data_IF_157338154098
#
_entry.id   IF_157338154098
#
_cell.length_a   1.000
_cell.length_b   1.000
_cell.length_c   1.000
_cell.angle_alpha   90.00
_cell.angle_beta   90.00
_cell.angle_gamma   90.00
#
_symmetry.space_group_name_H-M   'P 1'
#
loop_
_entity.id
_entity.type
_entity.pdbx_description
1 polymer ?
#
# COMPACT_ATOMS: atom_id res chain seq x y z
N UNK A 1 19.79 47.65 -39.90
CA UNK A 1 20.37 47.34 -41.63
C UNK A 1 20.33 45.49 -41.66
N UNK A 2 19.73 45.10 -42.75
CA UNK A 2 19.83 44.21 -42.70
C UNK A 2 21.10 42.99 -43.56
N UNK A 3 20.99 42.07 -43.24
CA UNK A 3 21.80 40.98 -43.64
C UNK A 3 21.15 39.47 -43.27
N UNK A 4 20.62 38.56 -43.88
CA UNK A 4 20.15 38.22 -44.74
C UNK A 4 21.28 36.81 -44.61
N UNK A 5 20.74 35.66 -44.34
CA UNK A 5 20.83 33.99 -44.15
C UNK A 5 21.59 33.46 -45.75
N UNK A 6 22.75 33.00 -45.64
CA UNK A 6 23.18 32.06 -47.09
C UNK A 6 23.48 31.19 -47.06
N UNK A 7 22.85 29.82 -48.19
CA UNK A 7 22.89 28.46 -48.26
C UNK A 7 24.29 28.09 -48.41
N UNK A 8 25.03 26.80 -48.17
CA UNK A 8 25.32 25.91 -49.02
C UNK A 8 25.02 24.61 -49.27
N UNK A 9 24.78 24.74 -50.25
CA UNK A 9 25.39 23.89 -51.67
C UNK A 9 25.55 21.81 -50.97
N UNK A 10 25.19 21.63 -51.43
CA UNK A 10 25.45 20.64 -52.95
C UNK A 10 26.33 19.79 -53.37
N UNK A 11 26.14 18.18 -53.27
CA UNK A 11 27.34 17.50 -54.38
C UNK A 11 27.07 15.93 -53.75
N UNK A 12 27.22 15.27 -55.29
CA UNK A 12 26.12 13.65 -55.44
C UNK A 12 27.93 12.92 -55.07
N UNK A 13 27.36 11.57 -55.27
CA UNK A 13 28.23 10.89 -56.22
C UNK A 13 27.31 9.02 -56.10
N UNK A 14 27.21 9.13 -57.49
CA UNK A 14 26.33 7.51 -57.31
C UNK A 14 27.65 5.83 -57.69
N UNK A 15 26.97 5.30 -57.11
CA UNK A 15 27.59 3.58 -57.43
C UNK A 15 27.01 2.52 -57.59
N UNK A 16 26.38 2.14 -59.07
CA UNK A 16 26.07 0.64 -59.53
C UNK A 16 26.59 -0.23 -59.11
N UNK A 17 26.01 -1.33 -58.80
CA UNK A 17 26.91 -2.87 -58.87
C UNK A 17 25.85 -3.91 -58.87
N UNK A 18 25.32 -4.64 -59.39
CA UNK A 18 24.77 -5.72 -60.32
C UNK A 18 25.51 -6.64 -59.46
N UNK A 19 25.17 -8.01 -59.28
CA UNK A 19 25.08 -8.66 -60.41
C UNK A 19 24.44 -9.89 -59.45
N UNK A 20 23.69 -11.40 -60.19
CA UNK A 20 23.06 -12.08 -60.29
C UNK A 20 22.66 -12.97 -59.17
N UNK A 21 21.52 -13.64 -58.91
CA UNK A 21 20.44 -14.77 -60.04
C UNK A 21 20.37 -16.28 -59.17
N UNK A 22 19.20 -16.43 -58.60
CA UNK A 22 18.44 -17.05 -60.39
C UNK A 22 16.90 -17.26 -59.08
N UNK A 23 15.70 -16.71 -60.01
CA UNK A 23 14.77 -17.72 -60.42
C UNK A 23 13.59 -18.42 -59.59
N UNK A 24 12.92 -18.26 -59.78
CA UNK A 24 11.57 -17.71 -60.56
C UNK A 24 10.08 -17.49 -60.14
N UNK A 25 9.53 -16.57 -59.68
CA UNK A 25 8.07 -15.88 -60.90
C UNK A 25 6.53 -16.60 -60.58
N UNK A 26 5.78 -16.21 -60.03
CA UNK A 26 4.98 -15.36 -60.47
C UNK A 26 4.33 -14.17 -59.87
N UNK A 27 4.50 -13.26 -60.15
CA UNK A 27 3.70 -12.01 -59.70
C UNK A 27 2.31 -11.30 -60.39
N UNK A 28 1.77 -10.15 -60.50
CA UNK A 28 1.28 -9.54 -59.30
C UNK A 28 0.36 -9.20 -58.96
N UNK A 29 -0.72 -8.50 -58.26
CA UNK A 29 -1.38 -7.60 -58.02
C UNK A 29 -1.27 -6.31 -56.86
N UNK A 30 -0.98 -5.28 -56.85
CA UNK A 30 -0.53 -3.88 -56.13
C UNK A 30 -1.29 -3.93 -54.98
N UNK A 31 -1.35 -4.03 -53.82
CA UNK A 31 -1.48 -2.60 -53.04
C UNK A 31 -0.67 -2.39 -51.92
N UNK A 32 0.28 -1.75 -51.47
CA UNK A 32 1.35 -0.88 -50.74
C UNK A 32 1.27 -1.16 -49.15
N UNK A 33 2.57 -0.96 -49.24
CA UNK A 33 3.29 -1.24 -47.85
C UNK A 33 2.71 0.06 -46.96
N UNK A 34 2.28 -0.36 -45.87
CA UNK A 34 2.19 0.57 -44.47
C UNK A 34 1.64 -0.07 -43.16
N UNK A 35 2.38 -0.38 -42.19
CA UNK A 35 2.30 -1.46 -41.18
C UNK A 35 3.55 -1.50 -40.09
N UNK A 36 3.43 -0.66 -39.30
CA UNK A 36 3.98 -0.90 -37.95
C UNK A 36 4.20 -2.33 -37.49
N UNK A 37 5.38 -2.64 -37.09
CA UNK A 37 5.55 -3.89 -36.25
C UNK A 37 4.61 -3.31 -34.88
N UNK A 38 3.77 -4.40 -34.55
CA UNK A 38 3.17 -4.38 -33.03
C UNK A 38 3.80 -5.36 -31.87
N UNK A 39 4.15 -4.36 -30.74
CA UNK A 39 4.60 -5.36 -30.28
C UNK A 39 4.06 -6.58 -29.76
N UNK A 40 4.56 -7.96 -29.16
CA UNK A 40 3.47 -8.98 -29.27
C UNK A 40 2.93 -8.66 -27.70
N UNK A 41 1.63 -8.86 -27.59
CA UNK A 41 0.78 -8.68 -26.43
C UNK A 41 0.84 -9.34 -25.50
N UNK A 42 0.93 -9.29 -24.30
CA UNK A 42 1.32 -10.20 -23.06
C UNK A 42 -0.02 -10.71 -22.66
N UNK A 43 0.22 -11.74 -22.53
CA UNK A 43 -1.20 -12.69 -22.09
C UNK A 43 -2.31 -11.73 -20.73
N UNK A 44 -2.97 -11.49 -21.24
CA UNK A 44 -4.12 -10.88 -20.44
C UNK A 44 -4.91 -12.21 -19.44
N UNK A 45 -5.20 -11.82 -18.16
CA UNK A 45 -6.07 -12.73 -17.30
C UNK A 45 -7.43 -12.72 -18.26
N UNK A 46 -7.98 -13.51 -18.92
CA UNK A 46 -9.43 -13.80 -19.17
C UNK A 46 -10.26 -14.19 -18.63
N UNK A 47 -11.24 -13.53 -17.93
CA UNK A 47 -12.46 -14.85 -17.74
C UNK A 47 -12.94 -16.32 -18.67
N UNK A 48 -12.44 -17.10 -17.20
CA UNK A 48 -12.74 -18.53 -17.93
C UNK A 48 -11.34 -19.13 -18.82
N UNK A 49 -10.28 -18.95 -18.30
CA UNK A 49 -9.24 -19.25 -18.55
C UNK A 49 -8.36 -19.51 -17.78
N UNK A 50 -8.04 -19.02 -16.46
CA UNK A 50 -7.56 -18.99 -15.18
C UNK A 50 -8.03 -20.21 -14.55
N UNK A 51 -7.06 -21.08 -13.58
CA UNK A 51 -7.72 -21.62 -12.59
C UNK A 51 -9.08 -21.82 -11.92
N UNK A 52 -9.37 -22.98 -11.98
CA UNK A 52 -10.86 -22.80 -11.09
C UNK A 52 -10.79 -22.67 -9.78
N UNK A 53 -11.41 -22.09 -9.08
CA UNK A 53 -11.34 -22.04 -7.62
C UNK A 53 -11.81 -23.30 -7.08
N UNK A 54 -11.18 -23.73 -6.12
CA UNK A 54 -11.91 -25.26 -5.47
C UNK A 54 -12.27 -24.59 -4.15
N UNK A 55 -11.46 -23.92 -3.80
CA UNK A 55 -12.33 -23.50 -1.92
C UNK A 55 -13.77 -23.47 -1.99
N UNK A 56 -13.64 -23.08 -0.66
CA UNK A 56 -15.32 -22.97 0.40
C UNK A 56 -15.73 -21.31 -0.70
N UNK A 57 -16.91 -21.70 -1.04
CA UNK A 57 -17.46 -20.07 -0.68
C UNK A 57 -17.62 -19.21 0.13
N UNK A 58 -17.65 -18.15 -0.88
CA UNK A 58 -16.92 -17.00 0.19
C UNK A 58 -18.33 -16.11 0.21
N UNK A 59 -19.08 -15.98 1.62
CA UNK A 59 -20.25 -14.81 2.12
C UNK A 59 -19.70 -13.61 1.43
N UNK A 60 -20.86 -13.06 0.94
CA UNK A 60 -20.80 -11.48 0.60
C UNK A 60 -19.49 -10.92 -0.83
N UNK A 61 -19.33 -12.04 -1.19
CA UNK A 61 -18.29 -12.08 -2.83
C UNK A 61 -19.21 -13.15 -3.73
N UNK A 62 -19.01 -13.02 -4.71
CA UNK A 62 -19.29 -13.99 -5.64
C UNK A 62 -19.11 -15.32 -5.86
N UNK A 63 -20.11 -15.72 -6.37
CA UNK A 63 -19.76 -17.32 -6.43
C UNK A 63 -19.01 -17.93 -7.24
N UNK A 64 -18.18 -17.38 -7.66
CA UNK A 64 -17.07 -17.58 -9.14
C UNK A 64 -16.20 -16.03 -9.08
N UNK A 65 -14.80 -16.30 -8.94
CA UNK A 65 -13.79 -15.57 -9.03
C UNK A 65 -14.56 -14.56 -10.74
N UNK A 66 -14.15 -13.06 -11.27
CA UNK A 66 -14.33 -12.26 -11.77
C UNK A 66 -13.09 -12.79 -12.73
N UNK A 67 -11.99 -12.94 -12.00
CA UNK A 67 -11.08 -13.51 -12.94
C UNK A 67 -9.61 -14.26 -12.04
N UNK A 68 -8.88 -15.25 -12.76
CA UNK A 68 -7.62 -16.02 -11.49
C UNK A 68 -6.44 -16.08 -12.68
N UNK A 69 -5.37 -16.31 -12.46
CA UNK A 69 -4.20 -16.22 -12.29
C UNK A 69 -3.64 -17.79 -11.85
N UNK A 70 -2.60 -18.67 -12.39
CA UNK A 70 -1.82 -19.39 -12.77
C UNK A 70 -0.49 -18.77 -11.26
N UNK A 71 -0.62 -19.55 -10.62
CA UNK A 71 0.91 -18.93 -9.64
C UNK A 71 2.14 -19.31 -10.00
N UNK A 72 2.24 -20.24 -11.31
CA UNK A 72 3.77 -20.42 -11.46
C UNK A 72 4.20 -19.41 -12.36
N UNK A 73 5.16 -19.00 -11.82
CA UNK A 73 5.69 -17.85 -12.55
C UNK A 73 5.26 -16.23 -12.08
N UNK A 74 4.59 -16.24 -11.28
CA UNK A 74 3.87 -15.09 -9.91
C UNK A 74 4.87 -15.67 -9.05
N UNK A 75 5.86 -14.52 -8.53
CA UNK A 75 6.58 -14.23 -7.87
C UNK A 75 6.35 -13.58 -5.95
N UNK A 76 5.37 -12.84 -6.47
CA UNK A 76 4.91 -11.77 -4.99
C UNK A 76 4.11 -11.13 -5.07
N UNK A 77 3.75 -10.60 -3.81
CA UNK A 77 3.15 -9.33 -4.40
C UNK A 77 4.04 -7.92 -3.66
N UNK A 78 3.34 -6.68 -3.99
CA UNK A 78 4.01 -5.44 -3.74
C UNK A 78 4.43 -5.45 -2.53
N UNK A 79 6.09 -4.81 -1.82
CA UNK A 79 6.25 -4.83 -0.59
C UNK A 79 5.08 -3.70 0.32
N UNK A 80 4.44 -3.78 1.34
CA UNK A 80 4.22 -2.55 2.09
C UNK A 80 4.91 -2.06 3.49
N UNK A 81 5.97 -1.09 3.30
CA UNK A 81 7.14 -0.94 4.12
C UNK A 81 5.95 -0.28 5.43
N UNK A 82 4.69 0.75 4.88
CA UNK A 82 4.14 1.73 5.81
C UNK A 82 3.30 0.28 6.54
N UNK A 83 2.77 -0.82 6.57
CA UNK A 83 2.26 -1.90 6.89
C UNK A 83 3.06 -2.55 7.87
N UNK A 84 4.37 -2.94 7.49
CA UNK A 84 5.07 -3.71 8.04
C UNK A 84 5.79 -2.57 9.15
N UNK A 85 5.81 -0.85 9.38
CA UNK A 85 6.51 -0.31 10.09
C UNK A 85 5.41 -0.15 10.91
N UNK A 86 3.52 -0.12 10.62
CA UNK A 86 2.66 -0.74 11.50
C UNK A 86 2.48 -1.64 12.62
N UNK A 87 3.23 -2.83 11.92
CA UNK A 87 3.36 -3.74 12.71
C UNK A 87 4.50 -3.56 13.63
N UNK A 88 4.47 -3.80 15.37
CA UNK A 88 5.64 -3.68 16.22
C UNK A 88 6.85 -5.29 16.21
N UNK A 89 5.96 -5.97 14.59
CA UNK A 89 6.96 -7.30 14.75
C UNK A 89 8.18 -6.82 13.93
N UNK A 90 9.09 -7.54 15.08
CA UNK A 90 10.73 -6.97 14.20
C UNK A 90 11.03 -8.26 12.92
N UNK A 91 11.23 -7.77 11.67
CA UNK A 91 11.06 -8.29 10.52
C UNK A 91 10.19 -8.86 10.28
N UNK A 92 8.90 -8.32 10.38
CA UNK A 92 7.32 -8.56 9.33
C UNK A 92 7.83 -7.84 7.98
N UNK A 93 8.06 -8.71 6.94
CA UNK A 93 7.90 -8.69 5.52
C UNK A 93 6.35 -8.54 5.17
N UNK A 94 5.79 -6.84 5.41
CA UNK A 94 4.71 -6.85 5.22
C UNK A 94 3.92 -6.65 3.23
N UNK A 95 3.54 -7.85 3.01
CA UNK A 95 3.32 -7.78 1.53
C UNK A 95 2.02 -7.55 0.85
N UNK A 96 1.05 -6.82 -0.18
CA UNK A 96 0.39 -7.02 -0.29
C UNK A 96 -0.09 -6.65 -1.45
N UNK A 97 -1.24 -7.30 -2.20
CA UNK A 97 -1.65 -7.46 -3.79
C UNK A 97 -2.33 -6.68 -4.03
N UNK A 98 -2.44 -5.15 -3.32
CA UNK A 98 -3.86 -4.14 -3.32
C UNK A 98 -2.98 -3.04 -3.81
N UNK A 99 -3.65 -2.12 -4.64
CA UNK A 99 -3.02 -1.09 -4.58
C UNK A 99 -4.58 -0.25 -4.81
N UNK A 100 -5.18 0.44 -3.65
CA UNK A 100 -6.30 1.31 -4.00
C UNK A 100 -7.46 0.23 -4.69
N UNK A 101 -7.82 0.89 -6.01
CA UNK A 101 -8.88 -0.30 -7.09
C UNK A 101 -7.98 -1.13 -7.68
N UNK A 102 -6.63 -1.18 -7.30
CA UNK A 102 -6.20 -2.02 -8.12
C UNK A 102 -5.31 -3.48 -7.76
N UNK A 103 -5.40 -4.56 -8.47
CA UNK A 103 -3.95 -5.79 -8.42
C UNK A 103 -3.15 -5.46 -8.63
N UNK A 104 -1.97 -5.65 -7.84
CA UNK A 104 -0.91 -5.83 -7.97
C UNK A 104 0.12 -6.78 -7.72
N UNK A 105 0.61 -7.59 -8.77
CA UNK A 105 1.94 -8.77 -8.81
C UNK A 105 2.86 -7.88 -9.09
N UNK A 106 4.33 -8.76 -8.80
CA UNK A 106 5.56 -8.33 -8.77
C UNK A 106 6.41 -9.70 -9.22
N UNK A 107 7.24 -9.57 -10.16
CA UNK A 107 8.12 -11.05 -10.96
C UNK A 107 9.21 -10.75 -10.45
N UNK A 108 10.33 -11.26 -10.22
CA UNK A 108 11.86 -11.46 -10.21
C UNK A 108 11.85 -12.25 -11.31
N UNK A 109 12.57 -11.74 -12.70
CA UNK A 109 13.00 -11.99 -14.25
C UNK A 109 14.51 -11.92 -14.30
N UNK A 110 15.36 -11.83 -12.99
CA UNK A 110 16.55 -12.01 -13.21
C UNK A 110 16.93 -13.57 -13.43
N UNK A 111 18.28 -13.40 -14.19
CA UNK A 111 18.74 -15.19 -14.26
C UNK A 111 19.97 -15.27 -13.01
N UNK A 112 19.27 -16.12 -12.03
CA UNK A 112 20.02 -17.06 -11.74
C UNK A 112 21.28 -17.43 -12.36
N UNK A 113 22.71 -16.68 -12.06
CA UNK A 113 23.81 -17.11 -12.86
C UNK A 113 25.12 -17.30 -11.66
N UNK A 114 25.74 -18.03 -11.39
CA UNK A 114 26.33 -18.20 -9.97
C UNK A 114 27.97 -17.97 -10.42
N UNK A 115 28.29 -17.20 -11.41
CA UNK A 115 29.51 -16.86 -11.83
C UNK A 115 29.71 -15.25 -11.93
N UNK A 116 29.18 -14.36 -12.28
CA UNK A 116 29.24 -12.89 -12.31
C UNK A 116 27.85 -12.18 -11.54
N UNK A 117 28.60 -10.93 -11.05
CA UNK A 117 27.17 -9.87 -10.96
C UNK A 117 26.30 -9.47 -12.02
N UNK A 118 25.55 -10.12 -12.26
CA UNK A 118 24.37 -10.30 -13.37
C UNK A 118 23.26 -9.07 -12.87
N UNK A 119 22.99 -8.10 -13.72
CA UNK A 119 21.50 -7.69 -14.19
C UNK A 119 20.37 -8.26 -13.33
N UNK A 120 19.73 -7.24 -12.34
CA UNK A 120 18.74 -7.79 -11.90
C UNK A 120 17.49 -7.12 -12.61
N UNK A 121 16.33 -8.11 -13.24
CA UNK A 121 15.58 -7.61 -13.57
C UNK A 121 14.04 -7.80 -13.15
N UNK A 122 13.09 -6.84 -12.36
CA UNK A 122 12.03 -7.26 -12.17
C UNK A 122 10.75 -6.75 -13.02
N UNK A 123 9.58 -6.77 -12.54
CA UNK A 123 8.37 -6.64 -13.38
C UNK A 123 7.50 -6.53 -12.57
N UNK A 124 6.76 -5.38 -12.21
CA UNK A 124 5.07 -5.31 -12.09
C UNK A 124 4.09 -4.85 -12.64
N UNK A 125 2.87 -5.24 -12.72
CA UNK A 125 1.69 -5.42 -13.72
C UNK A 125 0.37 -5.16 -12.70
N UNK A 126 0.08 -4.38 -13.05
CA UNK A 126 -1.49 -3.74 -12.25
C UNK A 126 -2.37 -4.60 -13.24
N UNK A 127 -3.43 -4.66 -12.17
CA UNK A 127 -4.66 -5.46 -13.22
C UNK A 127 -5.54 -4.84 -12.63
N UNK A 128 -6.65 -4.68 -13.23
CA UNK A 128 -8.41 -4.13 -13.10
C UNK A 128 -8.71 -5.79 -12.59
N UNK A 129 -9.41 -5.16 -11.28
CA UNK A 129 -10.48 -6.39 -10.54
C UNK A 129 -11.33 -6.46 -10.89
N UNK A 130 -12.11 -6.03 -11.89
CA UNK A 130 -13.37 -6.83 -12.39
C UNK A 130 -12.94 -7.10 -13.93
N UNK A 131 -12.26 -7.16 -14.46
CA UNK A 131 -11.57 -7.75 -15.50
C UNK A 131 -10.37 -8.77 -15.61
N UNK A 132 -9.47 -8.45 -14.75
CA UNK A 132 -8.24 -9.06 -15.25
C UNK A 132 -7.55 -8.58 -15.73
N UNK A 133 -7.76 -7.52 -16.79
CA UNK A 133 -7.06 -6.73 -17.86
C UNK A 133 -6.03 -5.86 -16.99
N UNK A 134 -4.95 -5.66 -17.90
CA UNK A 134 -3.59 -5.24 -17.36
C UNK A 134 -3.31 -3.98 -17.59
N UNK A 135 -3.64 -3.44 -16.63
CA UNK A 135 -3.40 -2.12 -17.15
C UNK A 135 -2.46 -1.15 -16.97
N UNK A 136 -1.54 -1.98 -16.44
CA UNK A 136 0.21 -1.13 -16.78
C UNK A 136 0.94 -2.69 -16.43
N UNK A 137 1.84 -2.83 -17.23
CA UNK A 137 3.63 -3.80 -17.21
C UNK A 137 4.45 -2.64 -16.58
N UNK A 138 5.16 -2.19 -15.53
CA UNK A 138 6.40 -1.56 -15.64
C UNK A 138 7.31 -2.75 -15.66
N UNK A 139 8.74 -2.81 -16.78
CA UNK A 139 9.94 -3.38 -15.88
C UNK A 139 11.12 -2.64 -15.56
N UNK A 140 11.95 -3.27 -14.92
CA UNK A 140 12.87 -2.35 -14.58
C UNK A 140 14.05 -3.20 -14.67
N UNK A 141 15.11 -2.75 -14.97
CA UNK A 141 16.19 -3.13 -15.28
C UNK A 141 17.12 -2.64 -14.03
N UNK A 142 17.85 -3.48 -13.13
CA UNK A 142 19.08 -2.95 -12.44
C UNK A 142 20.75 -2.91 -12.94
N UNK A 143 20.99 -2.27 -13.30
CA UNK A 143 22.66 -2.91 -13.78
C UNK A 143 23.38 -3.45 -13.23
N UNK A 144 24.27 -4.33 -13.18
CA UNK A 144 24.92 -5.27 -12.30
C UNK A 144 26.31 -4.03 -11.79
N UNK A 145 26.20 -2.92 -12.72
CA UNK A 145 27.22 -2.04 -11.98
C UNK A 145 26.59 -1.00 -10.54
N UNK A 146 25.23 -1.27 -10.71
CA UNK A 146 24.84 -0.53 -9.57
C UNK A 146 25.40 -0.80 -8.07
N UNK A 147 25.80 0.05 -7.00
CA UNK A 147 26.53 0.29 -5.91
C UNK A 147 26.02 0.39 -4.71
N UNK A 148 24.66 1.34 -4.96
CA UNK A 148 23.86 1.91 -4.25
C UNK A 148 23.05 0.81 -2.59
N UNK A 149 23.09 1.38 -2.17
CA UNK A 149 22.74 0.64 -0.53
C UNK A 149 21.42 0.36 -0.75
N UNK A 150 20.70 0.05 -1.91
CA UNK A 150 19.84 -0.73 -2.21
C UNK A 150 20.36 -2.22 -2.15
N UNK A 151 19.25 -3.47 -1.43
CA UNK A 151 20.01 -4.60 -1.86
C UNK A 151 19.03 -4.73 -2.94
N UNK A 152 19.82 -6.18 -3.55
CA UNK A 152 19.31 -6.26 -4.84
C UNK A 152 17.89 -7.26 -4.90
N UNK A 153 17.17 -6.96 -4.13
CA UNK A 153 15.77 -7.70 -3.90
C UNK A 153 14.48 -6.92 -4.37
N UNK A 154 13.49 -7.53 -4.89
CA UNK A 154 12.60 -7.21 -5.58
C UNK A 154 11.78 -6.03 -4.77
N UNK A 155 11.14 -6.28 -3.50
CA UNK A 155 10.71 -5.79 -2.22
C UNK A 155 11.78 -3.88 -2.33
N UNK A 156 12.96 -3.83 -2.76
CA UNK A 156 13.76 -2.66 -3.02
C UNK A 156 13.16 -1.86 -3.91
N UNK A 157 12.35 -2.41 -5.34
CA UNK A 157 12.66 -1.74 -6.48
C UNK A 157 11.08 -1.28 -6.68
N UNK A 158 10.24 -2.30 -5.80
CA UNK A 158 8.80 -2.12 -6.47
C UNK A 158 7.95 -2.24 -4.85
N UNK A 159 7.72 -1.12 -4.64
CA UNK A 159 7.05 -1.11 -3.21
C UNK A 159 5.54 -0.67 -3.10
N UNK A 160 4.76 -0.37 -2.00
CA UNK A 160 3.67 0.66 -2.39
C UNK A 160 4.24 1.43 -1.10
N UNK A 161 3.62 3.25 -1.59
CA UNK A 161 3.71 3.79 -1.32
C UNK A 161 2.46 4.92 -1.48
N UNK A 162 2.67 5.88 -1.34
CA UNK A 162 1.17 7.06 -1.36
C UNK A 162 2.04 8.76 -2.70
N UNK A 163 0.99 8.93 -3.11
CA UNK A 163 1.17 10.54 -3.81
C UNK A 163 0.95 11.54 -2.98
N UNK A 164 1.42 12.64 -3.39
CA UNK A 164 1.15 14.21 -2.63
C UNK A 164 0.17 14.10 -2.19
N UNK A 165 -1.35 13.59 -2.45
CA UNK A 165 -2.56 14.15 -2.20
C UNK A 165 -2.94 13.04 -1.08
N UNK A 166 -2.24 11.70 -0.57
CA UNK A 166 -2.44 10.68 0.40
C UNK A 166 -2.76 9.34 -0.62
N UNK A 167 -3.26 9.08 -2.04
CA UNK A 167 -3.45 8.34 -2.63
C UNK A 167 -3.17 7.66 -2.52
N UNK A 168 -3.24 6.06 -2.66
CA UNK A 168 -2.50 5.12 -3.34
C UNK A 168 -1.35 5.34 -4.01
N UNK A 169 -0.06 4.79 -4.23
CA UNK A 169 0.93 4.46 -5.69
C UNK A 169 1.79 3.39 -5.52
N UNK A 170 2.52 2.69 -6.97
CA UNK A 170 3.28 1.68 -6.91
C UNK A 170 4.22 2.47 -7.16
N UNK A 171 5.43 2.67 -5.66
CA UNK A 171 7.06 2.98 -5.89
C UNK A 171 7.54 2.13 -6.79
N UNK A 172 8.05 2.52 -8.30
CA UNK A 172 8.91 2.32 -8.65
C UNK A 172 10.66 2.66 -8.97
N UNK A 173 11.28 1.74 -8.51
CA UNK A 173 12.98 2.64 -8.35
C UNK A 173 13.42 1.76 -9.92
N UNK A 174 14.41 2.57 -10.47
CA UNK A 174 15.45 1.89 -11.56
C UNK A 174 16.47 2.69 -11.85
N UNK A 175 17.44 1.92 -12.58
CA UNK A 175 18.73 2.20 -12.57
C UNK A 175 19.33 2.73 -14.45
N UNK A 176 19.63 3.42 -14.94
CA UNK A 176 20.67 3.24 -15.95
C UNK A 176 22.34 3.89 -15.92
N UNK A 177 23.06 3.46 -16.44
CA UNK A 177 24.22 3.39 -16.42
C UNK A 177 24.64 4.65 -17.38
N UNK A 178 25.16 5.48 -16.85
CA UNK A 178 25.68 6.44 -17.56
C UNK A 178 27.25 6.51 -17.82
N UNK A 179 27.59 6.40 -18.92
CA UNK A 179 28.95 5.98 -19.70
C UNK A 179 30.09 7.18 -19.62
N UNK A 180 31.17 6.28 -19.53
CA UNK A 180 32.48 7.10 -19.25
C UNK A 180 32.81 8.00 -20.47
N UNK A 181 32.72 9.46 -20.50
CA UNK A 181 32.66 10.35 -21.47
C UNK A 181 34.38 10.88 -21.59
N UNK A 182 35.09 9.87 -21.03
CA UNK A 182 37.06 9.98 -21.13
C UNK A 182 37.46 11.04 -19.93
N UNK A 183 36.38 12.14 -19.98
CA UNK A 183 36.43 13.08 -18.13
C UNK A 183 36.39 12.85 -16.86
N UNK A 184 34.59 12.35 -17.65
CA UNK A 184 33.73 11.81 -16.29
C UNK A 184 34.14 10.02 -16.27
N UNK A 185 33.77 9.50 -14.94
CA UNK A 185 33.72 8.21 -14.57
C UNK A 185 32.25 7.73 -15.30
N UNK A 186 32.42 6.59 -15.24
CA UNK A 186 30.99 6.41 -15.49
C UNK A 186 30.36 6.36 -14.35
N UNK A 187 28.84 6.59 -14.61
CA UNK A 187 28.14 6.53 -12.89
C UNK A 187 26.66 6.10 -13.02
N UNK A 188 25.77 6.11 -12.15
CA UNK A 188 24.80 5.26 -12.30
C UNK A 188 23.77 6.56 -12.15
N UNK A 189 22.40 6.41 -12.99
CA UNK A 189 21.11 7.39 -12.77
C UNK A 189 20.24 6.52 -12.58
N UNK A 190 19.72 6.64 -11.07
CA UNK A 190 18.66 6.28 -10.56
C UNK A 190 17.28 7.16 -10.75
N UNK A 191 16.44 6.62 -11.01
CA UNK A 191 14.78 7.33 -11.08
C UNK A 191 14.06 6.42 -10.24
N UNK A 192 13.34 7.40 -9.64
CA UNK A 192 12.11 7.56 -8.69
C UNK A 192 11.16 7.69 -9.91
N UNK A 193 10.08 6.51 -9.98
CA UNK A 193 9.10 6.91 -10.60
C UNK A 193 7.50 6.08 -9.61
N UNK A 194 6.45 6.64 -9.27
CA UNK A 194 5.18 6.86 -8.68
C UNK A 194 4.29 6.43 -9.97
N UNK A 195 3.46 5.32 -9.70
CA UNK A 195 2.12 5.16 -10.74
C UNK A 195 1.29 4.94 -9.83
N UNK A 196 -0.22 5.68 -10.39
CA UNK A 196 -1.63 5.25 -9.87
C UNK A 196 -2.25 3.89 -10.24
N UNK A 197 -2.91 3.62 -9.04
CA UNK A 197 -3.72 1.92 -9.68
C UNK A 197 -4.42 1.91 -10.55
N UNK A 198 -4.47 3.13 -11.57
CA UNK A 198 -4.99 2.98 -12.76
C UNK A 198 -3.93 2.78 -14.15
N UNK A 199 -2.83 2.82 -13.39
CA UNK A 199 -1.17 2.44 -14.03
C UNK A 199 -0.53 3.59 -14.68
N UNK A 200 -1.33 5.06 -14.91
CA UNK A 200 -0.69 6.43 -15.06
C UNK A 200 0.21 6.38 -13.79
N UNK A 201 1.68 7.01 -14.80
CA UNK A 201 2.81 7.93 -14.37
C UNK A 201 2.30 9.09 -13.73
N UNK A 202 2.50 9.18 -12.31
CA UNK A 202 1.80 10.52 -11.37
C UNK A 202 3.39 11.37 -11.45
N UNK A 203 4.59 10.70 -11.19
CA UNK A 203 5.46 11.55 -11.60
C UNK A 203 7.09 10.91 -11.43
N UNK A 204 8.25 11.73 -12.01
CA UNK A 204 9.41 10.90 -12.08
C UNK A 204 10.06 11.88 -11.67
N UNK A 205 11.38 11.80 -10.83
CA UNK A 205 12.98 12.30 -9.85
C UNK A 205 14.19 11.28 -10.52
N UNK A 206 15.22 12.17 -11.33
CA UNK A 206 16.41 11.21 -11.66
C UNK A 206 17.27 11.87 -11.19
N UNK A 207 18.33 11.16 -10.08
CA UNK A 207 19.17 11.66 -9.46
C UNK A 207 20.78 10.62 -10.05
N UNK A 208 21.68 11.62 -9.98
CA UNK A 208 23.17 10.89 -10.32
C UNK A 208 24.06 10.59 -9.37
N UNK A 209 24.84 9.55 -8.86
CA UNK A 209 26.05 9.49 -8.45
C UNK A 209 24.88 8.36 -7.43
N UNK A 210 26.16 8.13 -6.33
CA UNK A 210 25.89 7.07 -5.22
C UNK A 210 25.30 8.09 -4.39
N UNK A 211 25.10 8.92 -4.03
CA UNK A 211 24.20 9.48 -3.07
C UNK A 211 22.56 9.22 -3.56
N UNK A 212 22.38 9.02 -4.70
CA UNK A 212 20.66 8.90 -5.19
C UNK A 212 20.19 7.90 -4.98
N UNK A 213 20.99 6.50 -5.06
CA UNK A 213 20.77 5.34 -5.24
C UNK A 213 19.70 4.91 -3.99
N UNK A 214 19.89 5.32 -2.84
CA UNK A 214 19.06 4.70 -1.44
C UNK A 214 18.09 5.84 -0.66
N UNK A 215 17.92 6.71 -1.66
CA UNK A 215 16.58 7.61 -0.80
C UNK A 215 15.16 6.84 -0.76
N UNK A 216 14.42 7.33 0.52
CA UNK A 216 13.64 6.65 1.12
C UNK A 216 12.10 7.72 0.47
N UNK A 217 10.95 7.23 -0.03
CA UNK A 217 10.18 7.71 -0.39
C UNK A 217 9.25 7.79 0.29
N UNK A 218 8.72 9.47 0.84
CA UNK A 218 7.18 9.57 1.82
C UNK A 218 6.16 10.52 0.71
N UNK A 219 5.03 10.14 0.56
CA UNK A 219 4.08 10.71 0.45
C UNK A 219 4.30 11.78 -1.18
N UNK A 220 4.67 10.75 -2.22
CA UNK A 220 5.75 11.63 -3.41
C UNK A 220 6.36 12.31 -3.15
N UNK A 221 7.39 12.49 -2.09
CA UNK A 221 8.50 13.06 -1.91
C UNK A 221 9.94 12.33 -1.68
N UNK A 222 10.83 12.53 -1.80
CA UNK A 222 12.45 11.48 -1.85
C UNK A 222 13.00 12.49 -0.56
N UNK A 223 13.79 11.21 0.40
CA UNK A 223 14.47 12.13 1.38
C UNK A 223 15.57 12.42 0.96
N UNK A 224 15.65 13.71 0.64
CA UNK A 224 17.36 14.25 0.67
C UNK A 224 18.05 14.51 1.01
N UNK A 225 17.33 15.14 2.93
CA UNK A 225 18.41 15.33 3.68
C UNK A 225 17.85 15.49 5.32
N UNK A 226 18.82 14.62 5.79
CA UNK A 226 18.20 14.18 7.00
C UNK A 226 18.39 15.44 8.33
N UNK A 227 17.84 15.48 9.00
CA UNK A 227 18.56 16.99 9.89
C UNK A 227 18.08 16.75 11.27
N UNK A 228 18.67 17.09 12.39
CA UNK A 228 17.94 17.04 13.79
C UNK A 228 16.72 17.82 14.21
N UNK A 229 15.85 16.87 14.17
CA UNK A 229 13.88 17.39 13.93
C UNK A 229 13.31 17.80 12.74
N UNK A 230 13.90 17.64 11.85
CA UNK A 230 13.18 18.14 11.01
C UNK A 230 14.03 17.86 9.36
N UNK A 231 13.64 16.51 8.92
CA UNK A 231 13.77 16.17 7.41
C UNK A 231 13.80 16.95 6.00
N UNK A 232 14.21 17.18 5.12
CA UNK A 232 14.11 17.47 3.47
C UNK A 232 13.43 16.76 2.83
N UNK A 233 12.65 17.16 2.21
CA UNK A 233 11.96 15.96 1.16
C UNK A 233 11.62 16.80 -0.17
N UNK A 234 12.74 16.61 -1.38
CA UNK A 234 12.16 16.83 -2.57
C UNK A 234 11.52 16.07 -3.21
N UNK A 235 10.15 17.25 -3.22
CA UNK A 235 8.52 16.43 -4.72
C UNK A 235 9.39 15.90 -5.81
N UNK A 236 8.85 14.68 -5.80
CA UNK A 236 8.69 13.59 -7.11
C UNK A 236 8.07 14.38 -8.31
N UNK A 237 8.91 14.72 -9.30
CA UNK A 237 8.00 15.59 -10.42
C UNK A 237 8.59 16.60 -10.56
N UNK A 238 9.21 17.18 -9.23
CA UNK A 238 10.05 18.59 -9.09
C UNK A 238 8.53 19.64 -8.52
N UNK A 239 9.57 20.58 -8.03
CA UNK A 239 8.51 21.37 -7.38
C UNK A 239 9.80 22.18 -6.14
N UNK A 240 9.31 23.06 -4.95
CA UNK A 240 10.08 22.95 -3.82
C UNK A 240 10.36 22.31 -2.86
N UNK A 241 11.61 21.87 -2.40
CA UNK A 241 12.01 21.06 -1.26
C UNK A 241 10.92 21.83 -0.23
N UNK A 242 10.76 20.80 0.40
CA UNK A 242 9.85 20.99 1.92
C UNK A 242 10.28 20.48 3.38
N UNK A 243 10.11 20.62 4.30
CA UNK A 243 10.55 20.92 5.42
C UNK A 243 9.72 20.45 6.00
N UNK A 244 10.18 18.73 6.39
CA UNK A 244 9.09 18.15 7.31
C UNK A 244 9.33 17.59 8.72
N UNK A 245 8.54 18.00 10.02
CA UNK A 245 9.56 17.75 11.36
C UNK A 245 9.50 16.19 11.42
N UNK A 246 10.30 16.18 12.29
CA UNK A 246 10.75 14.72 12.14
C UNK A 246 9.99 14.21 12.95
N UNK A 247 9.66 12.82 12.39
CA UNK A 247 8.86 11.57 13.29
C UNK A 247 9.35 11.76 14.72
N UNK A 248 8.50 11.58 15.34
CA UNK A 248 8.82 10.71 16.84
C UNK A 248 9.20 9.87 16.78
N UNK A 249 11.32 9.02 17.32
CA UNK A 249 11.54 8.08 16.60
C UNK A 249 10.48 6.79 17.21
N UNK A 250 10.53 6.36 15.85
CA UNK A 250 9.25 5.03 16.15
C UNK A 250 8.00 5.42 16.10
N UNK A 251 7.44 6.53 15.13
CA UNK A 251 5.86 7.06 14.99
C UNK A 251 5.66 6.68 13.18
N UNK A 252 4.95 5.68 13.10
CA UNK A 252 4.34 5.85 12.04
C UNK A 252 3.52 7.30 11.41
N UNK A 253 3.37 7.50 10.14
CA UNK A 253 2.42 8.58 9.64
C UNK A 253 1.15 8.43 10.15
N UNK A 254 0.11 9.50 11.04
CA UNK A 254 -1.04 9.27 10.89
C UNK A 254 -1.52 9.96 10.12
N UNK A 255 -2.91 9.15 9.57
CA UNK A 255 -3.70 9.62 8.39
C UNK A 255 -2.80 9.86 6.85
N UNK A 256 -3.70 10.57 6.31
CA UNK A 256 -2.96 10.77 4.79
C UNK A 256 -1.88 11.41 4.07
N UNK A 257 -0.76 10.94 3.09
CA UNK A 257 0.46 11.96 2.75
C UNK A 257 1.22 11.98 3.94
N UNK A 258 2.13 12.99 4.11
CA UNK A 258 2.82 13.35 4.76
C UNK A 258 2.00 13.00 6.53
N UNK A 259 0.72 13.35 6.71
CA UNK A 259 0.10 13.09 7.58
C UNK A 259 0.40 14.17 8.88
N UNK A 260 -0.23 13.44 10.34
CA UNK A 260 -0.37 14.28 11.24
C UNK A 260 1.20 13.73 12.83
N UNK A 261 1.72 14.37 13.42
CA UNK A 261 2.24 13.49 14.33
C UNK A 261 1.68 14.03 15.84
N UNK A 262 1.60 13.01 16.64
CA UNK A 262 1.21 12.97 17.50
C UNK A 262 2.67 12.98 18.46
N UNK A 263 2.21 13.96 20.12
CA UNK A 263 3.45 13.83 20.86
C UNK A 263 2.58 13.67 22.63
N UNK A 264 3.35 12.67 22.86
CA UNK A 264 2.53 12.59 24.40
C UNK A 264 3.47 12.31 25.50
N UNK A 265 3.55 12.87 26.38
CA UNK A 265 4.21 13.03 27.62
C UNK A 265 4.46 11.44 28.37
N UNK A 266 4.19 10.40 27.90
CA UNK A 266 4.98 8.69 28.18
C UNK A 266 4.87 7.71 27.42
N UNK A 267 4.94 8.29 26.06
CA UNK A 267 5.58 7.27 24.86
C UNK A 267 5.16 7.73 23.83
N UNK A 268 6.39 8.27 22.68
CA UNK A 268 6.16 8.81 21.57
C UNK A 268 5.80 7.90 20.69
N UNK A 269 6.15 6.33 21.18
CA UNK A 269 5.49 5.07 20.10
C UNK A 269 4.07 4.85 20.17
N UNK A 270 3.39 4.51 21.05
CA UNK A 270 2.16 4.63 21.26
C UNK A 270 1.17 6.10 21.49
N UNK A 271 1.72 7.02 20.75
CA UNK A 271 0.69 8.51 21.29
C UNK A 271 0.31 8.41 22.76
N UNK A 272 0.51 7.60 23.90
CA UNK A 272 -0.30 7.77 25.20
C UNK A 272 0.40 8.53 26.25
N UNK A 273 -0.78 9.46 27.02
CA UNK A 273 -0.23 10.33 28.36
C UNK A 273 -1.71 11.05 28.24
N UNK A 274 -1.04 11.92 29.02
CA UNK A 274 -1.97 13.02 29.47
C UNK A 274 -2.24 14.02 29.24
N UNK A 275 -1.03 14.48 28.28
CA UNK A 275 -0.88 15.48 27.47
C UNK A 275 -0.33 15.20 25.85
N UNK A 276 -1.59 14.37 24.98
CA UNK A 276 -1.65 14.24 23.71
C UNK A 276 -1.38 15.65 23.14
N UNK A 277 -0.52 15.82 22.16
CA UNK A 277 -1.18 16.72 21.18
C UNK A 277 -0.57 16.44 19.40
N UNK A 278 -1.37 17.23 18.79
CA UNK A 278 -1.83 16.88 17.25
C UNK A 278 -1.17 17.84 16.32
N UNK A 279 0.24 17.37 15.61
CA UNK A 279 0.44 18.44 14.87
C UNK A 279 0.71 17.97 13.03
N UNK A 280 -0.07 19.01 12.47
CA UNK A 280 0.53 18.51 11.10
C UNK A 280 1.82 18.77 10.61
N UNK A 281 2.58 17.50 10.04
CA UNK A 281 3.97 17.39 10.15
C UNK A 281 4.37 18.13 8.68
N UNK A 282 3.67 18.74 8.09
CA UNK A 282 4.69 19.36 6.74
C UNK A 282 4.66 20.97 7.61
N UNK A 283 3.77 21.43 8.47
CA UNK A 283 4.36 23.12 8.86
C UNK A 283 4.31 22.74 10.56
N UNK A 284 4.46 21.97 11.07
CA UNK A 284 4.58 21.68 12.55
C UNK A 284 3.91 22.74 13.08
N UNK A 285 2.42 23.15 12.57
CA UNK A 285 1.85 23.49 13.65
C UNK A 285 0.94 22.81 14.37
N UNK A 286 0.49 22.85 15.74
CA UNK A 286 -0.29 22.53 16.76
C UNK A 286 -1.62 22.76 15.90
N UNK A 287 -1.92 21.44 16.06
CA UNK A 287 -3.92 21.51 15.38
C UNK A 287 -4.65 21.26 16.56
N UNK A 288 -4.31 20.33 17.59
CA UNK A 288 -5.13 20.17 18.86
C UNK A 288 -4.38 19.78 19.67
N UNK A 289 -4.97 19.86 20.85
CA UNK A 289 -4.58 18.79 21.86
C UNK A 289 -5.77 18.72 22.77
N UNK A 290 -5.34 17.86 23.86
CA UNK A 290 -6.52 16.97 24.77
C UNK A 290 -7.47 18.29 25.27
N UNK A 291 -6.66 19.65 26.19
CA UNK A 291 -8.17 20.70 26.63
C UNK A 291 -8.72 21.23 25.11
N UNK A 292 -8.58 20.79 23.97
CA UNK A 292 -9.25 21.64 22.42
C UNK A 292 -10.43 20.23 22.09
N UNK A 293 -10.39 18.88 23.18
CA UNK A 293 -11.07 18.10 22.53
C UNK A 293 -12.22 17.93 23.79
N UNK A 294 -13.26 17.52 23.09
CA UNK A 294 -14.32 17.34 23.82
C UNK A 294 -14.19 15.79 24.54
N UNK A 295 -14.17 15.67 26.26
CA UNK A 295 -14.40 14.37 26.86
C UNK A 295 -15.28 13.21 26.93
N UNK A 296 -15.07 12.26 26.76
CA UNK A 296 -16.53 11.28 27.20
C UNK A 296 -17.26 11.74 28.11
N UNK A 297 -18.92 11.61 27.80
CA UNK A 297 -19.64 12.02 28.88
C UNK A 297 -19.28 11.57 30.19
N UNK A 298 -18.75 10.16 30.06
CA UNK A 298 -18.28 9.39 31.70
C UNK A 298 -17.26 10.30 32.46
N UNK A 299 -15.96 11.02 31.56
CA UNK A 299 -15.13 11.29 32.06
C UNK A 299 -15.06 12.77 32.88
N UNK A 300 -16.36 13.61 32.23
CA UNK A 300 -17.00 14.88 32.49
C UNK A 300 -16.58 15.69 33.77
N UNK A 301 -17.24 14.85 34.74
CA UNK A 301 -17.08 15.34 36.04
C UNK A 301 -15.48 14.81 36.83
N UNK A 302 -14.49 13.92 35.87
CA UNK A 302 -13.33 13.63 36.81
C UNK A 302 -12.47 15.17 37.28
N UNK A 303 -12.10 14.70 38.12
CA UNK A 303 -10.96 16.29 38.66
C UNK A 303 -10.14 16.66 37.79
N UNK A 304 -9.44 17.79 37.79
CA UNK A 304 -8.51 18.24 36.72
C UNK A 304 -7.40 18.09 37.07
N UNK A 305 -7.15 17.25 38.22
CA UNK A 305 -5.64 17.15 38.84
C UNK A 305 -5.40 15.51 38.48
N UNK A 306 -6.33 14.46 38.05
CA UNK A 306 -5.84 13.37 37.18
C UNK A 306 -6.06 13.15 35.58
N UNK A 307 -5.90 14.17 35.12
CA UNK A 307 -6.02 13.87 33.42
C UNK A 307 -5.95 12.46 33.07
N UNK A 308 -7.09 11.77 32.59
CA UNK A 308 -7.02 11.01 32.13
C UNK A 308 -5.65 10.50 30.92
N UNK A 309 -5.11 9.84 30.99
CA UNK A 309 -4.07 8.64 29.95
C UNK A 309 -5.58 8.63 28.59
N UNK A 310 -4.96 9.24 27.36
CA UNK A 310 -5.07 9.07 26.26
C UNK A 310 -4.36 8.69 25.31
N UNK A 311 -5.21 7.30 24.43
CA UNK A 311 -4.06 6.95 23.14
C UNK A 311 -4.52 7.52 22.03
N UNK A 312 -4.16 7.68 21.02
CA UNK A 312 -4.48 7.97 19.61
C UNK A 312 -4.19 6.77 18.96
N UNK A 313 -5.47 6.00 18.26
CA UNK A 313 -4.92 4.83 17.05
C UNK A 313 -5.07 5.80 15.96
N UNK A 314 -4.20 5.22 14.96
CA UNK A 314 -4.90 5.91 13.49
C UNK A 314 -6.33 5.14 13.13
N UNK A 315 -7.32 5.79 12.29
CA UNK A 315 -8.12 5.39 11.17
C UNK A 315 -8.04 5.83 10.13
N UNK A 316 -8.63 5.05 8.94
CA UNK A 316 -8.59 5.99 7.63
C UNK A 316 -9.07 7.29 7.34
N UNK A 317 -8.99 8.17 6.32
CA UNK A 317 -9.31 9.40 6.32
C UNK A 317 -9.50 10.58 6.58
N UNK A 318 -8.45 10.61 7.83
CA UNK A 318 -7.51 11.54 8.07
C UNK A 318 -8.70 11.77 9.94
N UNK A 319 -9.42 10.60 10.35
CA UNK A 319 -10.03 10.05 11.54
C UNK A 319 -9.08 9.66 12.69
N UNK A 320 -9.12 9.23 13.57
CA UNK A 320 -8.27 8.72 14.27
C UNK A 320 -9.71 7.67 15.45
N UNK A 321 -8.96 6.87 16.38
CA UNK A 321 -9.52 6.65 17.44
C UNK A 321 -8.47 6.89 18.57
N UNK A 322 -10.08 8.13 19.61
CA UNK A 322 -9.10 8.25 21.05
C UNK A 322 -9.39 7.15 22.38
N UNK A 323 -8.37 6.39 22.67
CA UNK A 323 -8.80 5.69 24.00
C UNK A 323 -8.35 5.87 24.80
N UNK A 324 -9.85 6.28 25.70
CA UNK A 324 -9.49 7.05 27.38
C UNK A 324 -9.39 6.24 28.65
N UNK A 325 -8.45 6.18 29.16
CA UNK A 325 -8.21 5.35 30.18
C UNK A 325 -9.17 5.93 31.31
N UNK A 326 -9.95 4.86 31.69
CA UNK A 326 -10.99 5.18 32.97
C UNK A 326 -10.41 5.82 34.33
N UNK A 327 -10.65 6.13 35.24
CA UNK A 327 -10.08 6.36 36.81
C UNK A 327 -10.63 5.48 37.52
N UNK A 328 -9.73 4.46 38.68
CA UNK A 328 -10.10 3.90 39.40
C UNK A 328 -9.62 2.05 39.20
N UNK A 329 -9.86 1.01 39.98
CA UNK A 329 -10.03 0.00 39.77
C UNK A 329 -10.61 -0.47 38.78
N UNK A 330 -11.12 -0.24 37.40
CA UNK A 330 -11.15 -0.80 36.33
C UNK A 330 -10.25 0.19 34.88
N UNK A 331 -9.68 0.02 35.75
CA UNK A 331 -8.08 1.21 34.80
C UNK A 331 -7.88 0.40 33.53
N UNK A 332 -8.11 -1.06 33.21
CA UNK A 332 -7.99 -1.91 32.39
C UNK A 332 -8.54 -1.10 30.94
N UNK A 333 -10.46 -0.88 31.34
CA UNK A 333 -11.44 -0.65 30.69
C UNK A 333 -11.02 0.82 29.79
N UNK A 334 -11.02 1.25 28.71
CA UNK A 334 -10.86 2.92 28.00
C UNK A 334 -12.47 3.08 27.01
N UNK A 335 -12.71 4.11 27.12
CA UNK A 335 -13.75 4.37 25.74
C UNK A 335 -13.64 4.70 25.35
N UNK A 336 -13.77 4.14 23.86
CA UNK A 336 -13.15 4.49 22.38
C UNK A 336 -14.04 5.97 21.97
N UNK A 337 -13.42 6.71 21.20
CA UNK A 337 -13.94 7.91 20.74
C UNK A 337 -13.74 8.10 19.25
N UNK A 338 -14.31 8.55 18.19
CA UNK A 338 -13.92 8.54 17.30
C UNK A 338 -13.57 10.45 16.96
N UNK A 339 -12.41 10.84 16.29
CA UNK A 339 -11.64 12.28 16.13
C UNK A 339 -11.33 12.76 14.86
N UNK A 340 -11.94 13.65 14.40
CA UNK A 340 -10.72 14.33 12.89
C UNK A 340 -10.09 14.55 13.44
N UNK A 341 -8.78 14.38 12.70
CA UNK A 341 -7.22 14.02 13.31
C UNK A 341 -6.90 16.05 13.05
N UNK A 342 -7.27 16.21 11.83
CA UNK A 342 -6.95 17.90 11.22
C UNK A 342 -7.82 19.10 12.47
N UNK A 343 -8.40 18.43 13.44
CA UNK A 343 -9.19 19.93 14.42
C UNK A 343 -9.45 19.38 15.45
N UNK A 344 -9.73 17.64 15.90
CA UNK A 344 -9.80 17.17 17.41
C UNK A 344 -11.41 17.15 18.01
N UNK A 345 -12.23 17.43 16.52
CA UNK A 345 -13.55 17.20 16.65
C UNK A 345 -13.98 16.28 17.17
N UNK A 346 -14.53 15.61 18.05
CA UNK A 346 -15.37 14.69 18.64
C UNK A 346 -16.60 14.50 17.15
N UNK A 347 -16.04 13.26 16.35
CA UNK A 347 -17.29 12.69 15.75
C UNK A 347 -18.01 11.72 16.73
N UNK A 348 -17.98 10.78 17.35
CA UNK A 348 -18.58 10.06 17.73
C UNK A 348 -17.71 9.27 19.42
N UNK A 349 -19.03 9.36 20.39
CA UNK A 349 -18.48 8.56 21.71
C UNK A 349 -18.54 6.72 20.99
N UNK A 350 -18.18 6.21 21.91
CA UNK A 350 -17.91 4.81 20.52
C UNK A 350 -18.24 4.01 22.49
N UNK A 351 -18.06 2.60 22.63
CA UNK A 351 -18.20 1.12 23.10
C UNK A 351 -16.67 1.43 24.03
N UNK A 352 -17.05 0.88 25.50
CA UNK A 352 -15.86 0.53 26.15
C UNK A 352 -14.84 -0.29 26.02
N UNK A 353 -13.96 -0.84 25.70
CA UNK A 353 -13.31 -1.68 25.72
C UNK A 353 -12.30 -2.01 26.69
N UNK A 354 -11.73 -3.18 27.02
CA UNK A 354 -10.13 -3.64 27.75
C UNK A 354 -9.54 -3.97 27.02
N UNK A 355 -8.17 -2.87 27.35
CA UNK A 355 -6.96 -3.05 26.17
C UNK A 355 -5.88 -3.34 27.39
N UNK A 356 -5.89 -4.49 28.01
CA UNK A 356 -5.06 -5.14 28.84
C UNK A 356 -3.26 -4.64 28.47
N UNK A 357 -2.58 -4.36 29.92
CA UNK A 357 -1.33 -4.13 29.58
C UNK A 357 -0.57 -5.22 28.83
N UNK A 358 -0.94 -6.18 28.31
CA UNK A 358 -0.22 -7.16 27.52
C UNK A 358 -0.49 -7.11 25.86
N UNK A 359 -1.64 -6.41 26.21
CA UNK A 359 -2.12 -6.36 24.56
C UNK A 359 -1.94 -5.08 24.05
N UNK A 360 -0.91 -4.38 24.86
CA UNK A 360 -0.60 -2.39 24.56
C UNK A 360 -0.22 -2.33 23.19
N UNK A 361 -0.25 -3.30 22.06
CA UNK A 361 0.43 -3.14 20.98
C UNK A 361 -0.09 -4.21 20.10
N UNK A 362 -1.18 -4.87 19.96
CA UNK A 362 -1.15 -6.27 19.21
C UNK A 362 -3.00 -6.07 19.06
N UNK A 363 -3.74 -4.77 18.95
CA UNK A 363 -4.71 -4.97 18.67
C UNK A 363 -4.93 -4.49 16.95
N UNK A 364 -6.23 -5.31 16.93
CA UNK A 364 -6.36 -4.99 15.54
C UNK A 364 -7.87 -4.25 15.00
N UNK A 365 -7.37 -3.55 14.31
CA UNK A 365 -9.12 -2.56 13.36
C UNK A 365 -9.35 -2.64 12.19
N UNK A 366 -10.11 -3.12 11.61
CA UNK A 366 -10.57 -3.01 10.23
C UNK A 366 -12.06 -2.06 10.08
N UNK A 367 -11.85 -1.54 9.33
CA UNK A 367 -12.87 -0.53 8.90
C UNK A 367 -13.54 -0.89 7.42
N UNK A 368 -15.00 -0.88 7.49
CA UNK A 368 -15.70 -0.95 6.26
C UNK A 368 -15.50 -0.02 5.23
N UNK A 369 -15.37 -0.78 4.39
CA UNK A 369 -15.10 0.34 2.74
C UNK A 369 -15.76 1.70 2.90
N UNK A 370 -17.32 1.64 3.25
CA UNK A 370 -17.89 3.20 3.49
C UNK A 370 -17.39 4.15 5.08
N UNK A 371 -16.85 3.74 5.59
CA UNK A 371 -16.17 4.24 6.35
C UNK A 371 -16.69 4.24 8.03
N UNK A 372 -18.20 3.71 7.75
CA UNK A 372 -18.80 3.95 8.82
C UNK A 372 -19.24 2.94 9.57
N UNK A 373 -18.50 1.68 9.63
CA UNK A 373 -18.54 0.76 10.79
C UNK A 373 -16.99 -0.01 10.92
N UNK A 374 -16.51 0.27 11.96
CA UNK A 374 -15.14 -0.68 12.71
C UNK A 374 -15.63 -1.71 13.66
N UNK A 375 -14.79 -2.97 13.04
CA UNK A 375 -14.43 -4.02 14.17
C UNK A 375 -12.91 -3.38 14.68
N UNK A 376 -13.34 -3.83 16.06
CA UNK A 376 -11.84 -3.49 16.61
C UNK A 376 -11.61 -4.80 18.11
N UNK A 377 -10.49 -5.58 17.62
CA UNK A 377 -10.17 -6.39 18.50
C UNK A 377 -8.72 -5.85 19.76
N UNK A 378 -8.99 -5.28 20.88
CA UNK A 378 -7.92 -5.44 21.79
C UNK A 378 -8.46 -6.70 22.84
N UNK A 379 -7.38 -6.43 24.33
CA UNK A 379 -7.62 -7.75 25.12
C UNK A 379 -8.98 -8.18 25.80
N UNK A 380 -10.22 -6.76 25.55
CA UNK A 380 -11.50 -7.60 25.97
C UNK A 380 -11.87 -8.45 25.02
N UNK A 381 -11.76 -8.74 24.07
CA UNK A 381 -12.15 -9.47 22.51
C UNK A 381 -12.50 -8.32 21.42
N UNK A 382 -13.70 -9.02 20.19
CA UNK A 382 -13.62 -8.05 19.61
C UNK A 382 -15.49 -7.19 19.95
N UNK A 383 -15.26 -5.97 19.18
CA UNK A 383 -16.33 -5.36 18.91
C UNK A 383 -16.82 -4.77 17.88
N UNK A 384 -17.85 -4.71 16.74
CA UNK A 384 -18.36 -4.28 16.53
C UNK A 384 -19.14 -3.12 16.36
N UNK A 385 -18.97 -1.64 15.74
CA UNK A 385 -19.42 -0.45 16.00
C UNK A 385 -19.60 0.44 15.06
N UNK A 386 -20.12 1.47 15.21
CA UNK A 386 -20.64 2.59 14.13
C UNK A 386 -19.29 4.08 14.57
N UNK A 387 -18.92 4.06 13.50
CA UNK A 387 -18.11 5.05 13.49
C UNK A 387 -18.45 7.00 13.63
N UNK A 388 -19.41 6.84 12.87
CA UNK A 388 -20.74 7.87 13.21
C UNK A 388 -21.25 8.37 14.16
N UNK A 389 -21.91 7.50 15.11
CA UNK A 389 -22.73 7.31 15.85
C UNK A 389 -22.26 6.97 17.25
N UNK A 390 -20.82 5.79 17.01
CA UNK A 390 -20.13 5.30 18.10
C UNK A 390 -21.18 4.15 18.60
N UNK A 391 -22.47 3.57 18.20
CA UNK A 391 -23.54 2.80 18.55
C UNK A 391 -23.04 1.25 18.30
N UNK A 392 -22.53 0.68 19.36
CA UNK A 392 -22.07 -0.39 19.64
C UNK A 392 -23.34 -1.73 18.79
N UNK A 393 -22.48 -2.63 17.62
CA UNK A 393 -23.85 -3.57 16.77
C UNK A 393 -23.53 -4.62 17.71
N UNK A 394 -22.54 -5.26 18.10
CA UNK A 394 -22.05 -6.45 18.80
C UNK A 394 -20.60 -6.57 19.60
N UNK A 395 -20.63 -7.32 20.42
CA UNK A 395 -19.27 -7.49 21.31
C UNK A 395 -19.28 -9.15 21.41
N UNK A 396 -17.76 -9.70 21.53
CA UNK A 396 -17.23 -10.56 21.42
C UNK A 396 -17.62 -10.94 23.21
N UNK A 397 -18.68 -12.35 23.96
CA UNK A 397 -18.65 -12.80 24.75
C UNK A 397 -17.45 -13.29 25.27
N UNK A 398 -17.34 -13.47 26.82
CA UNK A 398 -15.93 -13.86 26.95
C UNK A 398 -15.30 -15.60 26.89
N UNK A 399 -16.32 -16.55 26.20
CA UNK A 399 -17.35 -17.86 26.10
C UNK A 399 -16.82 -17.94 24.76
N UNK A 400 -16.56 -17.16 24.02
CA UNK A 400 -16.42 -17.24 22.42
C UNK A 400 -15.31 -17.57 22.30
N UNK A 401 -15.05 -17.74 20.74
CA UNK A 401 -13.56 -17.77 20.10
C UNK A 401 -12.96 -16.37 19.81
N UNK A 402 -11.49 -16.55 20.25
CA UNK A 402 -10.97 -15.15 19.60
C UNK A 402 -11.29 -15.02 18.12
N UNK A 403 -11.66 -13.70 17.90
CA UNK A 403 -12.48 -12.99 16.76
C UNK A 403 -10.75 -11.61 16.29
N UNK A 404 -10.36 -12.47 15.79
CA UNK A 404 -8.87 -11.46 15.20
C UNK A 404 -9.48 -10.92 13.68
N UNK A 405 -9.91 -9.64 13.22
CA UNK A 405 -10.43 -9.12 12.50
C UNK A 405 -9.62 -9.24 11.53
N UNK A 406 -10.04 -9.21 9.83
CA UNK A 406 -9.10 -9.21 8.78
C UNK A 406 -9.83 -8.10 7.40
N UNK A 407 -11.10 -8.28 7.63
CA UNK A 407 -11.40 -7.82 6.69
C UNK A 407 -13.23 -7.63 6.76
N UNK A 408 -13.55 -6.35 6.05
CA UNK A 408 -14.87 -5.91 6.13
C UNK A 408 -15.49 -5.83 3.90
N UNK A 409 -16.96 -6.80 3.98
CA UNK A 409 -17.40 -6.26 2.91
C UNK A 409 -17.91 -5.43 2.66
N UNK A 410 -18.37 -4.04 1.78
CA UNK A 410 -19.35 -3.59 1.45
C UNK A 410 -20.82 -4.50 1.86
N UNK A 411 -21.47 -5.33 1.47
CA UNK A 411 -22.33 -6.50 1.66
C UNK A 411 -22.50 -6.64 3.31
N UNK A 412 -21.44 -6.23 4.42
CA UNK A 412 -21.94 -6.56 5.39
C UNK A 412 -21.44 -7.96 5.97
N UNK A 413 -20.48 -8.26 5.30
CA UNK A 413 -19.63 -9.52 6.04
C UNK A 413 -18.71 -9.68 6.70
N UNK A 414 -17.73 -9.67 8.21
CA UNK A 414 -17.02 -9.62 8.31
C UNK A 414 -15.65 -11.07 8.21
N UNK A 415 -14.64 -10.98 7.66
CA UNK A 415 -13.83 -11.66 7.62
C UNK A 415 -12.72 -11.85 8.96
N UNK A 416 -12.65 -13.00 9.46
CA UNK A 416 -11.55 -12.87 10.90
C UNK A 416 -10.92 -14.55 10.64
N UNK A 417 -9.74 -14.36 11.20
CA UNK A 417 -8.64 -15.31 12.02
C UNK A 417 -9.92 -15.58 12.90
N UNK A 418 -10.38 -16.64 13.28
CA UNK A 418 -11.27 -17.25 14.62
C UNK A 418 -10.69 -18.86 15.15
N UNK A 419 -10.15 -18.15 16.00
CA UNK A 419 -9.43 -19.38 16.70
C UNK A 419 -9.16 -20.75 15.98
N UNK A 420 -9.75 -22.22 16.58
CA UNK A 420 -9.51 -23.63 16.00
C UNK A 420 -10.72 -23.56 14.74
N UNK A 421 -11.16 -22.07 14.15
CA UNK A 421 -12.07 -22.24 12.70
C UNK A 421 -11.21 -22.38 11.63
N UNK A 422 -9.83 -21.44 12.04
CA UNK A 422 -9.38 -20.58 10.80
C UNK A 422 -9.66 -19.53 10.12
N UNK A 423 -9.94 -19.01 8.98
CA UNK A 423 -10.37 -18.22 8.58
C UNK A 423 -11.91 -18.10 8.49
N UNK A 424 -12.73 -16.94 8.92
CA UNK A 424 -14.09 -17.43 9.30
C UNK A 424 -15.00 -16.19 8.80
N UNK A 425 -16.17 -16.38 8.09
CA UNK A 425 -17.03 -15.05 7.72
C UNK A 425 -18.11 -14.98 8.65
N UNK A 426 -17.83 -13.89 9.11
CA UNK A 426 -19.40 -13.52 10.01
C UNK A 426 -19.78 -12.80 9.60
N UNK A 427 -21.85 -12.54 9.79
CA UNK A 427 -22.64 -11.25 9.40
C UNK A 427 -22.47 -10.65 10.37
N UNK A 428 -22.13 -9.21 9.77
CA UNK A 428 -21.44 -7.94 10.71
C UNK A 428 -22.95 -7.49 11.48
N UNK A 429 -23.84 -7.52 11.12
CA UNK A 429 -25.03 -7.18 12.27
C UNK A 429 -25.63 -7.93 12.81
N UNK A 430 -25.29 -9.65 13.14
CA UNK A 430 -25.74 -10.74 14.08
C UNK A 430 -24.53 -11.31 14.38
N UNK A 431 -23.33 -11.35 14.39
CA UNK A 431 -21.82 -11.88 14.61
C UNK A 431 -21.81 -13.25 14.25
N UNK A 432 -22.95 -13.98 13.39
CA UNK A 432 -23.10 -15.30 13.00
C UNK A 432 -22.49 -15.70 12.39
N UNK A 433 -21.67 -17.09 12.09
CA UNK A 433 -20.82 -17.76 11.77
C UNK A 433 -21.67 -18.11 10.37
N UNK A 434 -21.33 -17.61 8.85
CA UNK A 434 -21.45 -17.95 7.92
C UNK A 434 -20.70 -18.85 7.27
N UNK A 435 -19.52 -18.95 6.98
CA UNK A 435 -18.56 -19.90 6.30
C UNK A 435 -17.40 -19.99 7.59
N UNK A 436 -16.75 -20.74 7.70
CA UNK A 436 -15.25 -21.13 8.52
C UNK A 436 -14.54 -21.83 7.81
N UNK A 437 -13.60 -22.19 7.88
CA UNK A 437 -12.09 -22.68 7.39
C UNK A 437 -12.44 -22.09 5.93
N UNK A 438 -12.29 -20.87 5.84
CA UNK A 438 -12.12 -20.43 4.14
C UNK A 438 -10.70 -20.18 3.57
N UNK A 439 -10.04 -20.34 4.41
CA UNK A 439 -8.51 -20.31 3.85
C UNK A 439 -8.47 -21.60 2.77
N UNK A 440 -7.65 -21.06 1.43
CA UNK A 440 -7.25 -22.04 0.79
C UNK A 440 -5.96 -22.61 2.10
N UNK A 441 -5.27 -24.13 1.81
CA UNK A 441 -4.35 -24.84 2.01
C UNK A 441 -2.76 -23.61 2.00
N UNK A 442 -2.03 -23.42 2.54
CA UNK A 442 -0.68 -22.21 2.55
C UNK A 442 0.27 -23.34 1.86
N UNK A 443 0.55 -23.08 0.65
CA UNK A 443 1.39 -23.63 -0.10
C UNK A 443 2.59 -22.19 -0.37
N UNK A 444 3.82 -22.82 -0.38
CA UNK A 444 4.64 -21.75 -0.15
C UNK A 444 5.13 -20.82 -1.61
N UNK A 445 4.56 -20.69 -2.13
CA UNK A 445 5.34 -20.43 -3.60
C UNK A 445 4.70 -19.68 -4.31
N UNK A 446 3.93 -18.87 -3.68
CA UNK A 446 2.93 -17.16 -4.25
C UNK A 446 3.20 -16.03 -3.39
N UNK A 447 2.86 -16.43 -1.76
CA UNK A 447 2.74 -15.24 -1.11
C UNK A 447 3.19 -15.92 0.14
N UNK A 448 4.83 -16.25 0.09
CA UNK A 448 4.89 -16.39 1.80
C UNK A 448 4.62 -15.61 2.82
N UNK A 449 4.53 -14.57 2.84
CA UNK A 449 4.52 -13.59 3.74
C UNK A 449 3.35 -12.39 3.40
N UNK A 450 2.58 -12.65 2.22
CA UNK A 450 1.32 -11.75 1.93
C UNK A 450 0.22 -12.35 2.60
N UNK A 451 -1.09 -11.78 3.52
CA UNK A 451 -2.15 -12.46 3.71
C UNK A 451 -2.79 -13.05 2.62
N UNK A 452 -3.39 -13.67 3.13
CA UNK A 452 -4.52 -14.69 1.88
C UNK A 452 -5.77 -14.15 1.51
N UNK A 453 -6.46 -13.17 2.64
CA UNK A 453 -7.53 -12.39 1.95
C UNK A 453 -7.24 -11.33 1.83
N UNK A 454 -6.96 -10.39 0.78
CA UNK A 454 -7.33 -9.07 0.90
C UNK A 454 -8.52 -7.98 0.17
N UNK A 455 -8.62 -6.88 0.46
CA UNK A 455 -9.51 -6.06 -0.07
C UNK A 455 -9.29 -5.02 -1.17
N UNK A 456 -9.33 -4.45 -2.26
CA UNK A 456 -9.25 -3.54 -2.90
C UNK A 456 -10.41 -2.90 -2.19
N UNK A 457 -10.42 -1.02 -2.72
CA UNK A 457 -11.19 0.08 -2.31
C UNK A 457 -12.43 -0.23 -2.46
N UNK A 458 -12.49 -1.06 -4.00
CA UNK A 458 -14.12 -1.22 -4.42
C UNK A 458 -14.57 -2.19 -4.05
N UNK A 459 -13.84 -2.69 -3.24
CA UNK A 459 -14.47 -4.28 -2.64
C UNK A 459 -14.21 -5.46 -3.06
N UNK A 460 -13.51 -5.49 -4.01
CA UNK A 460 -13.00 -6.70 -4.32
C UNK A 460 -12.33 -7.52 -3.77
N UNK A 461 -12.56 -8.86 -3.46
CA UNK A 461 -11.37 -9.51 -2.57
C UNK A 461 -10.67 -10.06 -3.63
N UNK A 462 -8.89 -10.52 -3.04
CA UNK A 462 -7.85 -10.93 -3.46
C UNK A 462 -7.72 -11.90 -2.88
N UNK A 463 -7.98 -13.12 -3.07
CA UNK A 463 -7.46 -14.33 -2.37
C UNK A 463 -5.73 -14.94 -3.00
N UNK A 464 -4.92 -15.13 -1.81
CA UNK A 464 -3.92 -15.42 -2.63
C UNK A 464 -3.11 -16.79 -2.21
N UNK A 465 -3.15 -17.71 -2.82
CA UNK A 465 -2.41 -18.94 -2.12
C UNK A 465 -1.53 -19.76 -3.29
N UNK A 466 -2.18 -21.17 -3.81
CA UNK A 466 -1.21 -21.08 -5.12
C UNK A 466 -1.58 -20.88 -6.60
N UNK A 467 -2.39 -20.54 -6.18
CA UNK A 467 -2.99 -19.24 -7.69
C UNK A 467 -4.04 -18.39 -7.18
N UNK A 468 -4.03 -17.01 -7.56
CA UNK A 468 -4.26 -15.80 -7.09
C UNK A 468 -5.95 -15.98 -8.13
N UNK A 469 -7.11 -15.46 -7.06
CA UNK A 469 -8.42 -15.46 -7.77
C UNK A 469 -8.85 -14.11 -7.01
N UNK A 470 -9.84 -13.45 -7.68
CA UNK A 470 -10.34 -12.14 -7.66
C UNK A 470 -11.84 -12.17 -7.55
N UNK A 471 -12.52 -11.73 -6.37
CA UNK A 471 -13.42 -11.57 -6.37
C UNK A 471 -13.95 -10.80 -6.39
N UNK A 472 -15.69 -10.24 -6.92
CA UNK A 472 -16.42 -9.11 -6.88
C UNK A 472 -17.04 -9.20 -5.85
N UNK A 473 -17.64 -8.02 -5.30
CA UNK A 473 -18.21 -8.05 -4.03
C UNK A 473 -19.84 -8.28 -4.40
N UNK A 474 -20.44 -8.89 -3.55
CA UNK A 474 -21.84 -9.18 -3.72
C UNK A 474 -22.38 -7.84 -4.07
N UNK A 475 -23.28 -7.39 -5.05
CA UNK A 475 -24.26 -6.14 -5.22
C UNK A 475 -25.51 -6.21 -4.34
N UNK A 476 -25.43 -5.66 -3.19
CA UNK A 476 -27.30 -5.92 -2.44
C UNK A 476 -28.27 -5.81 -3.48
N UNK A 477 -28.77 -7.19 -3.96
CA UNK A 477 -30.64 -6.96 -4.37
C UNK A 477 -31.43 -6.57 -3.66
#
# INVERSE_FOLDING_TARGET
MTKTRTFLVAGAILSLGLVTACAADTDPEDADATGKAKPKASSSAREGTGPAYEGAELPGLSARPAWSLNGRGLKGCADDPAEAAATEVVNFDAQTCVLGDAVVLTEDLSESSQAEATESRFRARLYDPATGEVRRTVDVTVPAEWQGDRDRALDQFMQISEWKDGSPALLVVSGDVVEADGLKKASITTTYTLYAPSGKELGSSTLSGEDGSGLTVEAGHLLTKEAYKSDTYTPIGGGAPVEVRDRGVDQAPLGAGFGYRAVSTWSVVDGSGSRLSVSDRLTGKELWNLEDVDRPAALTDVEDSDDPKVRLLPLTDDKGILAWEQPGDDADDEILTVVDLGTGRLIAEGPEQDLDQKSRGWGSTVLSPDGGTVVTQFGGGAVAWNTETGAELWRQEKDEHIITPLGLTSGGVLYGSVDTMGITALDLKTKKVLASDLAPEPISDLTADAEVLQFTTDGYAVVAGSDLFVFAPETKQ
#
